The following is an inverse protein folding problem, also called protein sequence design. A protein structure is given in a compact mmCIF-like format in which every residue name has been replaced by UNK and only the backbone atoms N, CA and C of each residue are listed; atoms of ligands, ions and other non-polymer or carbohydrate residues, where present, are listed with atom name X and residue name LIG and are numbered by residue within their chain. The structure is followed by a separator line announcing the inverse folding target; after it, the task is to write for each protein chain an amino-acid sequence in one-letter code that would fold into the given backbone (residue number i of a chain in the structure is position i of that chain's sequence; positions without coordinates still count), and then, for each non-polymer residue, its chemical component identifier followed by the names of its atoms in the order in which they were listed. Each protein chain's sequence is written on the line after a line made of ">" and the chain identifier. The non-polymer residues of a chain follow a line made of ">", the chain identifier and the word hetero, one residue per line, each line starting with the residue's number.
data_IF_676896617265
#
_entry.id   IF_676896617265
#
_cell.length_a   1.000
_cell.length_b   1.000
_cell.length_c   1.000
_cell.angle_alpha   90.00
_cell.angle_beta   90.00
_cell.angle_gamma   90.00
#
_symmetry.space_group_name_H-M   'P 1'
#
loop_
_entity.id
_entity.type
_entity.pdbx_description
1 polymer ?
#
# COMPACT_ATOMS: atom_id res chain seq x y z
N UNK A 1 43.68 35.23 9.02
CA UNK A 1 44.17 33.40 9.16
C UNK A 1 42.23 33.33 9.44
N UNK A 2 41.56 32.41 8.16
CA UNK A 2 40.76 32.23 8.01
C UNK A 2 40.68 30.84 8.49
N UNK A 3 40.44 30.56 9.99
CA UNK A 3 40.12 28.95 10.11
C UNK A 3 39.29 27.98 9.40
N UNK A 4 39.38 27.51 8.44
CA UNK A 4 38.06 26.31 8.40
C UNK A 4 38.22 25.54 9.14
N UNK A 5 37.37 25.98 9.96
CA UNK A 5 36.30 24.37 10.36
C UNK A 5 36.03 23.88 9.73
N UNK A 6 36.30 22.56 9.57
CA UNK A 6 35.54 21.57 9.23
C UNK A 6 33.77 21.42 9.77
N UNK A 7 33.40 21.63 9.27
CA UNK A 7 32.05 21.18 9.78
C UNK A 7 32.09 19.55 10.46
N UNK A 8 32.33 19.16 11.50
CA UNK A 8 32.20 17.87 11.92
C UNK A 8 30.49 17.06 11.69
N UNK A 9 31.24 16.34 10.17
CA UNK A 9 30.14 15.57 9.41
C UNK A 9 30.09 14.54 10.76
N UNK A 10 28.95 13.70 10.86
CA UNK A 10 28.41 13.28 11.89
C UNK A 10 29.50 11.46 11.87
N UNK A 11 30.20 10.90 12.46
CA UNK A 11 31.30 9.96 12.43
C UNK A 11 30.42 8.91 11.52
N UNK A 12 31.16 8.52 10.44
CA UNK A 12 30.62 7.07 9.67
C UNK A 12 29.82 6.09 9.92
N UNK A 13 29.21 5.48 9.58
CA UNK A 13 27.96 4.58 10.58
C UNK A 13 27.41 5.17 11.76
N UNK A 14 27.07 6.29 11.74
CA UNK A 14 26.44 7.03 12.87
C UNK A 14 24.82 6.68 11.92
N UNK A 15 23.56 6.10 12.65
CA UNK A 15 22.80 6.10 12.19
C UNK A 15 21.50 7.39 12.11
N UNK A 16 21.33 8.03 10.79
CA UNK A 16 20.71 9.09 10.92
C UNK A 16 19.19 8.96 10.43
N UNK A 17 19.00 7.77 10.11
CA UNK A 17 17.28 7.59 10.00
C UNK A 17 17.06 5.85 10.37
N UNK A 18 16.19 6.03 11.50
CA UNK A 18 16.22 4.52 11.79
C UNK A 18 14.39 3.68 10.73
N UNK A 19 14.79 2.26 11.35
CA UNK A 19 13.03 1.96 10.14
C UNK A 19 11.98 2.26 10.44
N UNK A 20 11.10 2.69 10.03
CA UNK A 20 9.28 3.13 9.62
C UNK A 20 8.37 1.79 9.42
N UNK A 21 8.70 1.03 9.08
CA UNK A 21 8.20 -0.40 9.00
C UNK A 21 9.30 -1.94 8.46
N UNK A 22 8.70 -2.93 8.55
CA UNK A 22 9.06 -4.17 7.84
C UNK A 22 10.14 -4.15 6.30
N UNK A 23 8.74 -3.30 5.63
CA UNK A 23 9.63 -2.81 4.61
C UNK A 23 10.93 -2.03 4.55
N UNK A 24 11.09 -1.45 5.58
CA UNK A 24 12.44 0.32 5.48
C UNK A 24 13.52 -0.95 6.19
N UNK A 25 14.64 0.25 5.45
CA UNK A 25 16.20 -0.02 6.04
C UNK A 25 16.90 1.22 6.50
N UNK A 26 17.81 1.01 7.52
CA UNK A 26 17.98 2.34 8.45
C UNK A 26 19.30 2.77 7.43
N UNK A 27 19.55 3.93 7.16
CA UNK A 27 20.85 4.62 6.68
C UNK A 27 21.54 5.39 8.08
N UNK A 28 23.21 5.41 7.39
CA UNK A 28 23.66 5.67 8.48
C UNK A 28 24.72 6.59 8.03
N UNK A 29 25.44 7.83 8.38
CA UNK A 29 26.41 8.64 8.25
C UNK A 29 27.49 8.27 6.90
N UNK A 30 27.82 8.51 6.33
CA UNK A 30 29.37 8.23 5.64
C UNK A 30 30.23 8.60 5.89
N UNK A 31 30.43 10.03 7.03
CA UNK A 31 31.21 10.79 7.23
C UNK A 31 31.81 11.81 6.65
N UNK A 32 31.00 11.89 5.67
CA UNK A 32 31.79 12.64 4.35
C UNK A 32 30.88 13.49 3.96
N UNK A 33 29.78 13.60 4.55
CA UNK A 33 28.29 14.66 4.10
C UNK A 33 27.33 15.29 5.81
N UNK A 34 27.01 16.06 5.56
CA UNK A 34 25.98 16.73 6.42
C UNK A 34 24.56 16.09 6.61
N UNK A 35 24.31 15.21 5.17
CA UNK A 35 23.13 15.12 4.37
C UNK A 35 23.18 12.97 5.10
N UNK A 36 22.18 12.66 5.73
CA UNK A 36 22.04 11.10 5.28
C UNK A 36 22.13 10.60 3.96
N UNK A 37 22.53 9.70 3.81
CA UNK A 37 22.56 8.85 2.10
C UNK A 37 20.49 8.61 2.46
N UNK A 38 20.49 8.69 0.50
CA UNK A 38 19.34 8.51 -0.09
C UNK A 38 18.46 7.30 0.96
N UNK A 39 17.25 7.32 1.12
CA UNK A 39 16.17 6.53 1.77
C UNK A 39 16.36 5.03 1.06
N UNK A 40 16.55 4.13 1.69
CA UNK A 40 16.62 2.66 1.09
C UNK A 40 15.23 2.16 1.96
N UNK A 41 15.16 1.36 0.77
CA UNK A 41 14.01 0.50 1.33
C UNK A 41 14.38 -0.97 1.02
N UNK A 42 13.30 -2.50 1.67
CA UNK A 42 13.44 -3.19 1.26
C UNK A 42 13.06 -3.63 -0.30
N UNK A 43 13.34 -4.65 -1.01
CA UNK A 43 12.93 -4.74 -2.20
C UNK A 43 11.47 -5.11 -2.13
N UNK A 44 10.82 -4.56 -3.02
CA UNK A 44 9.47 -4.95 -3.86
C UNK A 44 9.60 -6.43 -3.94
N UNK A 45 8.20 -7.06 -2.63
CA UNK A 45 7.84 -8.09 -3.34
C UNK A 45 8.60 -9.13 -2.22
N UNK A 46 9.11 -8.23 -1.18
CA UNK A 46 9.58 -9.16 -0.19
C UNK A 46 8.10 -9.09 0.72
N UNK A 47 7.93 -10.85 1.21
CA UNK A 47 7.16 -10.83 1.98
C UNK A 47 7.27 -9.95 3.53
N UNK A 48 5.99 -9.55 4.36
CA UNK A 48 5.91 -8.17 5.58
C UNK A 48 5.25 -8.89 6.34
N UNK A 49 5.26 -8.27 7.70
CA UNK A 49 3.70 -8.63 8.26
C UNK A 49 3.63 -9.94 8.50
N UNK A 50 4.62 -10.73 8.72
CA UNK A 50 3.95 -12.16 8.93
C UNK A 50 3.33 -12.69 7.90
N UNK A 51 3.93 -12.63 6.56
CA UNK A 51 3.47 -12.87 5.61
C UNK A 51 1.52 -12.09 4.75
N UNK A 52 1.34 -11.25 5.30
CA UNK A 52 -0.02 -10.66 5.22
C UNK A 52 0.33 -10.00 4.28
N UNK A 53 1.55 -9.50 3.63
CA UNK A 53 1.61 -8.42 2.69
C UNK A 53 3.02 -8.90 1.64
N UNK A 54 3.17 -8.24 0.86
CA UNK A 54 4.79 -8.16 0.42
C UNK A 54 4.52 -6.20 0.20
N UNK A 55 6.20 -6.16 0.65
CA UNK A 55 7.12 -4.60 0.44
C UNK A 55 6.16 -4.13 -0.74
N UNK A 56 5.89 -2.72 -0.87
CA UNK A 56 5.94 -1.54 -1.98
C UNK A 56 5.97 -0.93 -1.30
N UNK A 57 7.53 0.23 -1.99
CA UNK A 57 7.75 1.22 -1.85
C UNK A 57 8.59 1.61 -0.41
N UNK A 58 8.69 1.00 0.37
CA UNK A 58 9.15 0.86 1.85
C UNK A 58 8.05 0.94 3.12
N UNK A 59 6.74 0.55 2.07
CA UNK A 59 5.77 0.21 3.16
C UNK A 59 4.77 -1.21 2.78
N UNK A 60 4.28 -1.75 3.84
CA UNK A 60 3.50 -3.18 3.14
C UNK A 60 1.59 -3.07 3.28
N UNK A 61 1.43 -2.70 1.78
CA UNK A 61 0.34 -2.57 1.98
C UNK A 61 -0.50 -3.60 2.27
N UNK A 62 -1.84 -3.17 2.91
CA UNK A 62 -2.40 -4.57 3.56
C UNK A 62 -4.07 -4.49 3.68
N UNK A 63 -4.73 -4.64 3.09
CA UNK A 63 -6.19 -4.59 2.59
C UNK A 63 -7.34 -4.25 4.01
N UNK A 64 -6.50 -4.63 5.12
CA UNK A 64 -7.23 -4.57 6.72
C UNK A 64 -6.60 -3.47 7.27
N UNK A 65 -5.29 -3.10 7.00
CA UNK A 65 -4.91 -1.55 7.72
C UNK A 65 -5.38 -0.59 6.29
N UNK A 66 -5.87 -0.63 4.99
CA UNK A 66 -6.61 0.04 4.29
C UNK A 66 -8.05 0.34 4.83
N UNK A 67 -8.80 -0.49 5.65
CA UNK A 67 -10.02 -0.68 5.81
C UNK A 67 -10.30 0.23 7.35
N UNK A 68 -8.94 0.29 8.00
CA UNK A 68 -8.86 0.43 9.43
C UNK A 68 -8.54 2.40 9.33
N UNK A 69 -7.73 2.57 7.87
CA UNK A 69 -7.70 3.79 7.82
C UNK A 69 -8.80 4.61 7.53
N UNK A 70 -9.87 4.11 6.67
CA UNK A 70 -10.68 4.51 5.88
C UNK A 70 -11.96 4.58 7.38
N UNK A 71 -12.04 3.09 7.95
CA UNK A 71 -13.52 3.02 8.61
C UNK A 71 -13.25 3.45 10.17
N UNK A 72 -11.69 3.10 10.71
CA UNK A 72 -11.36 2.97 12.18
C UNK A 72 -10.71 1.95 12.37
N UNK A 73 -10.47 2.22 13.60
CA UNK A 73 -9.30 0.63 14.16
C UNK A 73 -10.26 -0.71 14.48
N UNK A 74 -11.69 -0.79 14.28
CA UNK A 74 -12.20 -1.89 14.16
C UNK A 74 -12.95 -2.39 13.28
N UNK A 75 -12.56 -1.77 11.81
CA UNK A 75 -12.85 -2.25 10.74
C UNK A 75 -12.13 -3.38 9.81
N UNK A 76 -12.63 -4.17 9.66
CA UNK A 76 -11.91 -5.52 8.46
C UNK A 76 -12.17 -5.60 7.28
N UNK A 77 -11.36 -6.26 6.60
CA UNK A 77 -11.42 -6.88 5.12
C UNK A 77 -13.02 -7.69 5.07
N UNK A 78 -14.17 -6.71 4.12
CA UNK A 78 -15.07 -7.71 4.13
C UNK A 78 -14.91 -9.07 3.22
N UNK A 79 -15.78 -9.84 3.49
CA UNK A 79 -15.96 -11.21 2.50
C UNK A 79 -15.77 -11.12 0.77
N UNK A 80 -15.04 -12.07 0.32
CA UNK A 80 -14.60 -11.68 -1.35
C UNK A 80 -16.09 -11.84 -1.63
N UNK A 81 -16.92 -12.35 -1.49
CA UNK A 81 -18.70 -11.96 -2.27
C UNK A 81 -18.44 -10.71 -2.55
N UNK A 82 -18.00 -9.29 -1.73
CA UNK A 82 -18.00 -7.84 -1.96
C UNK A 82 -17.32 -8.10 -2.85
N UNK A 83 -16.19 -8.07 -3.17
CA UNK A 83 -15.15 -7.76 -4.19
C UNK A 83 -16.12 -8.13 -5.83
N UNK A 84 -16.64 -8.59 -5.60
CA UNK A 84 -17.37 -9.36 -7.23
C UNK A 84 -18.35 -8.17 -7.63
N UNK A 85 -18.36 -7.25 -7.03
CA UNK A 85 -19.29 -5.89 -7.28
C UNK A 85 -17.76 -5.46 -8.04
N UNK A 86 -16.84 -5.61 -8.05
CA UNK A 86 -15.72 -4.55 -9.21
C UNK A 86 -15.89 -5.16 -10.61
N UNK A 87 -16.65 -6.29 -10.51
CA UNK A 87 -17.21 -6.82 -12.09
C UNK A 87 -17.63 -5.71 -12.97
N UNK A 88 -18.58 -5.40 -11.86
CA UNK A 88 -20.20 -4.45 -12.72
C UNK A 88 -19.10 -3.63 -13.94
N UNK A 89 -18.05 -3.12 -13.27
CA UNK A 89 -17.67 -1.77 -14.23
C UNK A 89 -18.72 -0.15 -14.15
N UNK A 90 -19.18 -0.47 -12.31
CA UNK A 90 -20.02 0.20 -12.17
C UNK A 90 -19.21 2.26 -11.72
N UNK A 91 -19.94 3.25 -10.67
CA UNK A 91 -19.54 4.05 -10.66
C UNK A 91 -17.87 3.98 -9.50
N UNK A 92 -18.25 2.70 -8.65
CA UNK A 92 -17.37 2.58 -7.49
C UNK A 92 -16.70 1.35 -7.49
N UNK A 93 -17.64 0.31 -8.55
CA UNK A 93 -17.12 -0.57 -8.75
C UNK A 93 -16.08 -1.05 -10.07
N UNK A 94 -14.96 -0.99 -9.93
CA UNK A 94 -13.79 -1.41 -11.41
C UNK A 94 -12.13 -1.35 -10.79
N UNK A 95 -11.65 -2.17 -11.78
CA UNK A 95 -10.48 -2.08 -10.98
C UNK A 95 -9.66 -1.38 -11.69
N UNK A 96 -10.09 -0.42 -12.55
CA UNK A 96 -8.74 0.86 -13.38
C UNK A 96 -9.63 1.71 -14.54
N UNK A 97 -9.19 2.81 -14.61
CA UNK A 97 -9.63 3.37 -15.67
C UNK A 97 -8.56 3.95 -16.68
N UNK A 98 -9.07 3.95 -18.41
CA UNK A 98 -8.46 4.11 -19.36
C UNK A 98 -9.00 4.82 -20.12
N UNK A 99 -8.12 6.51 -20.39
CA UNK A 99 -8.74 7.40 -20.85
C UNK A 99 -9.96 7.65 -20.20
N UNK A 100 -10.73 8.25 -18.89
CA UNK A 100 -11.48 8.17 -18.32
C UNK A 100 -12.93 7.31 -18.25
N UNK A 101 -12.51 6.21 -18.95
CA UNK A 101 -13.55 4.75 -18.99
C UNK A 101 -13.29 4.30 -17.49
N UNK A 102 -14.34 3.84 -16.75
CA UNK A 102 -13.98 2.67 -15.64
C UNK A 102 -13.99 1.49 -16.12
N UNK A 103 -13.55 0.37 -16.46
CA UNK A 103 -13.30 -1.01 -16.74
C UNK A 103 -12.90 -1.95 -15.44
N UNK A 104 -13.86 -2.75 -15.93
CA UNK A 104 -14.25 -3.74 -15.02
C UNK A 104 -13.45 -5.00 -14.36
N UNK A 105 -13.20 -5.83 -13.45
CA UNK A 105 -12.48 -6.42 -13.41
C UNK A 105 -12.73 -7.49 -13.65
N UNK A 106 -11.62 -8.44 -14.15
CA UNK A 106 -11.58 -9.80 -14.54
C UNK A 106 -11.81 -10.32 -13.57
N UNK A 107 -12.47 -11.18 -13.38
CA UNK A 107 -12.81 -12.06 -12.06
C UNK A 107 -11.23 -12.51 -11.12
N UNK A 108 -9.80 -13.00 -11.77
CA UNK A 108 -9.20 -12.65 -11.05
C UNK A 108 -8.51 -11.51 -10.69
N UNK A 109 -9.26 -10.22 -10.87
CA UNK A 109 -8.27 -9.25 -10.60
C UNK A 109 -9.33 -8.41 -9.67
N UNK A 110 -10.75 -9.10 -9.28
CA UNK A 110 -11.59 -8.14 -7.91
C UNK A 110 -10.64 -7.52 -7.23
N UNK A 111 -9.86 -8.47 -6.39
CA UNK A 111 -9.52 -8.11 -5.45
C UNK A 111 -8.35 -6.84 -5.60
N UNK A 112 -8.27 -6.00 -6.45
CA UNK A 112 -7.02 -4.86 -7.27
C UNK A 112 -8.76 -4.01 -7.68
N UNK A 113 -9.54 -3.64 -7.27
CA UNK A 113 -10.52 -2.49 -7.67
C UNK A 113 -10.94 -2.03 -6.37
N UNK A 114 -12.22 -2.12 -5.96
CA UNK A 114 -12.90 -1.49 -5.20
C UNK A 114 -12.50 -1.99 -4.14
N UNK A 115 -11.76 -1.10 -2.89
CA UNK A 115 -11.67 -1.87 -1.33
C UNK A 115 -13.40 -1.96 -0.63
N UNK A 116 -13.51 -3.31 -0.22
CA UNK A 116 -14.87 -3.56 0.36
C UNK A 116 -14.26 -4.07 1.68
N UNK A 117 -14.85 -3.52 3.01
CA UNK A 117 -14.35 -3.27 4.49
C UNK A 117 -15.82 -4.09 5.04
N UNK A 118 -15.46 -4.20 6.55
CA UNK A 118 -16.77 -4.61 7.31
C UNK A 118 -16.71 -4.34 8.49
N UNK A 119 -17.43 -3.52 9.50
CA UNK A 119 -17.32 -2.99 10.90
C UNK A 119 -18.34 -3.53 11.38
N UNK A 120 -17.92 -4.45 12.32
CA UNK A 120 -19.20 -5.02 13.43
C UNK A 120 -20.02 -4.76 14.46
N UNK A 121 -20.15 -2.95 13.91
CA UNK A 121 -21.00 -2.12 14.36
C UNK A 121 -22.74 -2.66 14.23
N UNK A 122 -23.09 -2.47 15.62
CA UNK A 122 -24.55 -3.34 15.53
C UNK A 122 -25.52 -1.93 14.53
N UNK A 123 -25.24 -1.26 14.25
CA UNK A 123 -25.99 -0.07 13.58
C UNK A 123 -25.66 -0.35 12.14
N UNK A 124 -24.41 -0.80 12.35
CA UNK A 124 -23.90 -0.63 10.19
C UNK A 124 -24.33 -2.46 9.77
N UNK A 125 -25.78 -2.75 9.07
CA UNK A 125 -26.34 -3.46 8.38
C UNK A 125 -25.32 -4.08 7.49
N UNK A 126 -24.32 -3.24 6.25
CA UNK A 126 -23.94 -3.59 5.40
C UNK A 126 -22.35 -4.32 5.14
N UNK A 127 -22.46 -5.98 5.36
CA UNK A 127 -21.32 -5.92 5.05
C UNK A 127 -20.98 -5.82 4.13
N UNK A 128 -20.78 -5.30 3.03
CA UNK A 128 -19.80 -4.53 2.04
C UNK A 128 -19.73 -3.49 1.79
N UNK A 129 -19.37 -2.56 2.74
CA UNK A 129 -18.83 -0.97 2.78
C UNK A 129 -17.75 -0.90 2.30
N UNK A 130 -17.81 0.25 1.19
CA UNK A 130 -17.01 1.25 0.63
C UNK A 130 -16.72 2.91 1.07
N UNK A 131 -15.57 3.06 0.44
CA UNK A 131 -15.43 4.57 0.45
C UNK A 131 -15.37 4.62 -1.04
N UNK A 132 -16.30 5.95 -1.65
CA UNK A 132 -16.25 6.68 -2.63
C UNK A 132 -16.50 7.72 -2.94
N UNK A 133 -15.92 9.01 -3.49
CA UNK A 133 -16.13 10.45 -3.81
C UNK A 133 -16.33 10.50 -5.47
N UNK A 134 -16.95 11.44 -5.47
CA UNK A 134 -17.12 11.69 -6.83
C UNK A 134 -16.11 13.02 -7.40
N UNK A 135 -14.85 13.40 -6.34
CA UNK A 135 -14.38 14.21 -6.30
C UNK A 135 -12.94 13.37 -6.48
N UNK A 136 -12.30 12.50 -6.20
CA UNK A 136 -11.43 11.71 -5.60
C UNK A 136 -12.61 10.13 -5.94
N UNK A 137 -12.37 9.73 -7.35
CA UNK A 137 -12.96 8.26 -7.57
C UNK A 137 -11.97 6.92 -6.79
N UNK A 138 -10.37 7.72 -6.50
CA UNK A 138 -9.35 6.27 -6.51
C UNK A 138 -9.24 6.40 -5.05
N UNK A 139 -10.06 7.35 -4.03
CA UNK A 139 -10.09 7.35 -2.41
C UNK A 139 -10.80 5.70 -2.47
N UNK A 140 -10.14 4.87 -1.72
CA UNK A 140 -11.18 3.42 -1.59
C UNK A 140 -10.89 2.53 -2.29
N UNK A 141 -10.20 2.57 -3.54
CA UNK A 141 -9.57 1.83 -4.41
C UNK A 141 -8.83 0.87 -3.25
N UNK A 142 -8.09 -0.48 -3.48
CA UNK A 142 -7.03 -1.26 -3.07
C UNK A 142 -5.69 -0.52 -3.60
N UNK A 143 -4.81 0.32 -2.51
CA UNK A 143 -3.54 0.59 -2.89
C UNK A 143 -2.77 -0.35 -3.90
N UNK A 144 -1.85 0.00 -4.71
CA UNK A 144 -0.77 -0.60 -5.32
C UNK A 144 -0.04 -1.11 -4.47
N UNK A 145 0.44 -2.61 -4.91
CA UNK A 145 1.40 -3.56 -4.14
C UNK A 145 0.81 -4.29 -2.77
N UNK A 146 -0.52 -3.75 -2.52
CA UNK A 146 -1.89 -4.65 -1.69
C UNK A 146 -1.48 -6.46 -2.22
N UNK A 147 -1.10 -7.39 -1.10
CA UNK A 147 -1.36 -8.27 -1.44
C UNK A 147 -3.09 -8.83 -1.97
N UNK A 148 -2.87 -9.44 -2.94
CA UNK A 148 -4.41 -9.91 -3.28
C UNK A 148 -4.80 -11.33 -2.74
N UNK A 149 -4.01 -12.26 -3.59
CA UNK A 149 -3.88 -13.59 -3.44
C UNK A 149 -2.25 -14.57 -2.62
N UNK A 150 -1.99 -15.41 -2.16
CA UNK A 150 -0.72 -15.95 -2.25
C UNK A 150 0.19 -15.70 -3.39
N UNK A 151 1.34 -15.14 -2.84
CA UNK A 151 2.05 -15.08 -4.39
C UNK A 151 1.76 -13.93 -5.32
N UNK A 152 0.60 -13.03 -4.70
CA UNK A 152 0.37 -12.26 -5.61
C UNK A 152 0.07 -10.89 -5.17
N UNK A 153 0.19 -9.69 -6.06
CA UNK A 153 0.04 -8.13 -5.65
C UNK A 153 -1.06 -7.45 -6.69
N UNK A 154 -1.82 -6.64 -6.27
CA UNK A 154 -2.33 -5.15 -7.12
C UNK A 154 -1.82 -4.33 -7.68
N UNK A 155 -1.14 -4.28 -9.19
CA UNK A 155 -0.28 -3.63 -10.11
C UNK A 155 -1.83 -2.97 -10.40
N UNK A 156 -1.74 -1.44 -11.23
CA UNK A 156 -2.84 -1.31 -12.15
C UNK A 156 -4.18 -1.53 -12.12
N UNK A 157 -4.29 -2.05 -11.00
CA UNK A 157 -6.28 -3.05 -11.12
C UNK A 157 -5.79 -4.15 -10.91
N UNK A 158 -5.21 -4.72 -11.48
CA UNK A 158 -4.57 -6.37 -11.78
C UNK A 158 -3.81 -7.07 -10.72
N UNK A 159 -4.30 -8.41 -10.23
CA UNK A 159 -3.82 -9.27 -9.36
C UNK A 159 -2.80 -9.78 -10.13
N UNK A 160 -1.18 -9.73 -9.81
CA UNK A 160 -0.46 -10.18 -10.43
C UNK A 160 0.95 -10.62 -9.52
N UNK A 161 1.21 -11.73 -10.27
CA UNK A 161 2.47 -13.07 -9.55
C UNK A 161 3.58 -11.61 -9.03
N UNK A 162 3.78 -11.78 -7.72
CA UNK A 162 4.64 -11.17 -7.51
C UNK A 162 6.33 -10.93 -7.92
N UNK A 163 6.59 -11.66 -8.10
CA UNK A 163 7.77 -12.28 -8.66
C UNK A 163 7.82 -11.38 -10.41
N UNK A 164 6.94 -11.03 -10.83
CA UNK A 164 6.90 -10.47 -12.80
C UNK A 164 6.12 -8.91 -11.89
N UNK A 165 5.75 -8.91 -10.79
CA UNK A 165 4.78 -7.15 -10.56
C UNK A 165 6.23 -5.76 -10.76
N UNK A 166 7.63 -6.60 -10.08
CA UNK A 166 8.36 -5.21 -10.22
C UNK A 166 9.16 -5.40 -11.17
#
# INVERSE_FOLDING_TARGET
>A
DSAFHPSEFRPAGTECRGTSSDCDVPEYCTGQSAECPADQFQRNGQPCQNNNGYCYNGICPIMRNQCILLFGSRATVAEDACFQFNSLGSDYGYCRKENGRKIPCAPEDVKCGRLYCFDNLPEHKNPCQIVYTPSDEDKGMVDPGTKCEDGKVCINGKCVDVNTAY
#
